data_IF_707704393214
#
_entry.id   IF_707704393214
#
_cell.length_a   1.000
_cell.length_b   1.000
_cell.length_c   1.000
_cell.angle_alpha   90.00
_cell.angle_beta   90.00
_cell.angle_gamma   90.00
#
_symmetry.space_group_name_H-M   'P 1'
#
loop_
_entity.id
_entity.type
_entity.pdbx_description
1 polymer ?
#
# COMPACT_ATOMS: atom_id res chain seq x y z
N UNK A 1 -38.58 4.54 -7.78
CA UNK A 1 -37.26 5.23 -8.50
C UNK A 1 -36.50 6.04 -7.67
N UNK A 2 -35.52 5.80 -7.35
CA UNK A 2 -34.41 6.93 -6.49
C UNK A 2 -34.15 8.27 -7.79
N UNK A 3 -34.70 9.71 -6.48
CA UNK A 3 -34.59 10.83 -7.15
C UNK A 3 -33.29 10.96 -7.91
N UNK A 4 -33.08 11.78 -8.79
CA UNK A 4 -31.49 11.71 -9.28
C UNK A 4 -30.64 12.96 -8.59
N UNK A 5 -31.31 13.43 -7.66
CA UNK A 5 -30.75 14.72 -6.94
C UNK A 5 -29.83 13.69 -5.55
N UNK A 6 -31.10 12.51 -5.18
CA UNK A 6 -29.96 11.39 -4.04
C UNK A 6 -29.18 10.72 -4.72
N UNK A 7 -29.26 10.13 -5.87
CA UNK A 7 -28.26 9.49 -6.81
C UNK A 7 -27.18 10.21 -6.60
N UNK A 8 -26.52 11.57 -7.33
CA UNK A 8 -25.96 12.47 -7.13
C UNK A 8 -25.33 12.85 -6.25
N UNK A 9 -26.23 12.65 -4.92
CA UNK A 9 -25.30 13.18 -3.64
C UNK A 9 -24.64 11.70 -2.87
N UNK A 10 -25.52 11.10 -3.20
CA UNK A 10 -24.77 9.33 -2.58
C UNK A 10 -23.39 9.56 -3.44
N UNK A 11 -23.39 9.59 -5.19
CA UNK A 11 -22.68 9.79 -5.75
C UNK A 11 -21.06 10.66 -5.16
N UNK A 12 -21.15 11.76 -5.03
CA UNK A 12 -20.27 13.02 -4.23
C UNK A 12 -19.86 12.38 -3.09
N UNK A 13 -20.73 11.92 -2.01
CA UNK A 13 -19.89 11.94 -0.82
C UNK A 13 -19.43 10.54 -0.83
N UNK A 14 -19.69 9.60 -1.93
CA UNK A 14 -19.00 8.03 -2.16
C UNK A 14 -17.41 8.38 -2.87
N UNK A 15 -17.38 9.48 -4.13
CA UNK A 15 -16.23 10.18 -3.86
C UNK A 15 -15.28 10.78 -3.29
N UNK A 16 -16.10 11.58 -2.61
CA UNK A 16 -15.66 12.59 -1.65
C UNK A 16 -14.97 11.36 -0.37
N UNK A 17 -15.79 10.44 0.03
CA UNK A 17 -15.00 9.42 1.23
C UNK A 17 -14.02 8.78 0.62
N UNK A 18 -14.01 8.10 -0.77
CA UNK A 18 -12.89 7.53 -1.54
C UNK A 18 -10.97 8.86 -1.88
N UNK A 19 -11.98 9.58 -2.21
CA UNK A 19 -10.79 10.48 -2.07
C UNK A 19 -9.91 10.90 -0.84
N UNK A 20 -10.94 10.95 0.27
CA UNK A 20 -10.05 11.05 1.95
C UNK A 20 -9.53 10.26 1.98
N UNK A 21 -10.29 8.53 2.14
CA UNK A 21 -9.47 7.55 2.07
C UNK A 21 -8.10 7.38 1.47
N UNK A 22 -7.99 8.09 0.38
CA UNK A 22 -6.46 8.18 -0.49
C UNK A 22 -5.59 8.79 -0.19
N UNK A 23 -6.44 9.84 0.27
CA UNK A 23 -5.27 10.82 1.11
C UNK A 23 -4.81 10.30 2.36
N UNK A 24 -4.56 9.56 3.11
CA UNK A 24 -4.54 9.20 4.09
C UNK A 24 -3.72 7.99 4.21
N UNK A 25 -3.49 7.78 3.02
CA UNK A 25 -2.12 6.25 2.74
C UNK A 25 -1.01 6.81 3.17
N UNK A 26 -0.21 6.26 3.56
CA UNK A 26 1.43 7.09 3.39
C UNK A 26 1.71 5.86 2.13
N UNK A 27 1.62 4.60 2.54
CA UNK A 27 2.40 4.01 1.54
C UNK A 27 1.24 2.65 1.19
N UNK A 28 1.12 2.32 -0.38
CA UNK A 28 1.09 1.11 -0.91
C UNK A 28 1.59 0.11 -1.40
N UNK A 29 1.48 -1.33 -1.21
CA UNK A 29 2.15 -2.21 -1.32
C UNK A 29 1.96 -3.32 -1.89
N UNK A 30 2.13 -3.65 -3.41
CA UNK A 30 1.49 -4.85 -3.74
C UNK A 30 2.67 -6.10 -3.76
N UNK A 31 2.04 -7.38 -3.19
CA UNK A 31 2.74 -8.39 -3.32
C UNK A 31 2.49 -9.08 -4.36
N UNK A 32 3.04 -9.57 -5.30
CA UNK A 32 2.85 -10.82 -6.05
C UNK A 32 4.21 -12.22 -6.45
N UNK A 33 4.05 -13.24 -6.14
CA UNK A 33 4.99 -14.14 -6.37
C UNK A 33 6.09 -14.42 -5.48
N UNK A 34 5.71 -13.49 -3.70
CA UNK A 34 6.29 -13.41 -3.09
C UNK A 34 7.74 -12.05 -3.55
N UNK A 35 7.64 -11.49 -4.08
CA UNK A 35 8.23 -9.93 -4.67
C UNK A 35 7.15 -9.03 -4.06
N UNK A 36 7.62 -7.51 -3.50
CA UNK A 36 7.13 -6.45 -2.78
C UNK A 36 7.54 -5.96 -3.63
N UNK A 37 6.70 -4.90 -4.17
CA UNK A 37 6.32 -4.08 -5.17
C UNK A 37 5.94 -2.47 -4.61
N UNK A 38 6.35 -1.12 -4.23
CA UNK A 38 6.04 -0.44 -3.73
C UNK A 38 5.15 0.44 -5.09
N UNK A 39 4.02 0.55 -4.70
CA UNK A 39 2.88 0.95 -5.60
C UNK A 39 2.91 2.74 -5.48
N UNK A 40 2.82 2.80 -3.95
CA UNK A 40 2.78 4.23 -3.92
C UNK A 40 3.28 4.80 -2.60
N UNK A 41 3.80 5.95 -2.23
CA UNK A 41 4.09 6.52 -1.54
C UNK A 41 5.50 6.53 -0.93
N UNK A 42 5.82 6.66 0.36
CA UNK A 42 7.38 6.52 0.71
C UNK A 42 7.64 5.49 2.00
N UNK A 43 8.52 4.70 2.10
CA UNK A 43 8.80 3.65 2.94
C UNK A 43 10.19 3.63 3.00
N UNK A 44 10.38 3.87 4.10
CA UNK A 44 11.92 3.13 4.80
C UNK A 44 12.74 1.87 3.78
N UNK A 45 14.04 2.05 3.71
CA UNK A 45 14.32 0.55 3.48
C UNK A 45 14.09 -0.19 4.36
N UNK A 46 14.82 -0.07 5.72
CA UNK A 46 14.31 -0.58 6.66
C UNK A 46 13.13 -1.43 6.58
N UNK A 47 12.34 -0.74 6.25
CA UNK A 47 10.73 -1.41 7.11
C UNK A 47 10.52 -2.10 5.59
N UNK A 48 11.08 -1.79 4.44
CA UNK A 48 10.45 -2.61 3.26
C UNK A 48 11.61 -4.04 3.22
N UNK A 49 12.69 -3.66 3.76
CA UNK A 49 13.49 -5.17 3.93
C UNK A 49 12.22 -6.13 4.93
N UNK A 50 12.09 -5.58 5.99
CA UNK A 50 11.33 -6.31 6.74
C UNK A 50 9.82 -7.02 6.43
N UNK A 51 9.82 -5.91 5.83
CA UNK A 51 8.24 -6.36 5.19
C UNK A 51 8.07 -7.53 4.47
N UNK A 52 9.22 -7.49 2.91
CA UNK A 52 9.85 -8.38 2.24
C UNK A 52 10.41 -9.75 2.85
N UNK A 53 11.51 -9.56 4.01
CA UNK A 53 11.55 -10.91 4.88
C UNK A 53 10.44 -11.77 4.89
N UNK A 54 9.38 -10.81 5.82
CA UNK A 54 8.24 -12.06 6.50
C UNK A 54 6.90 -12.22 4.75
N UNK A 55 6.83 -11.50 3.92
CA UNK A 55 6.68 -12.02 2.34
C UNK A 55 6.89 -13.49 2.43
N UNK A 56 8.13 -13.30 2.10
CA UNK A 56 9.91 -14.34 1.80
C UNK A 56 9.06 -15.45 2.51
N UNK A 57 9.09 -15.19 3.85
CA UNK A 57 9.24 -16.21 5.18
C UNK A 57 8.00 -16.98 4.98
N UNK A 58 6.74 -16.08 4.84
CA UNK A 58 5.63 -17.04 4.95
C UNK A 58 5.00 -17.45 3.47
N UNK A 59 6.24 -17.28 2.45
CA UNK A 59 4.93 -17.99 1.19
C UNK A 59 4.11 -16.90 0.83
N UNK A 60 4.01 -15.71 1.11
CA UNK A 60 2.91 -15.05 0.51
C UNK A 60 2.68 -14.72 -1.18
N UNK A 61 1.97 -15.76 -1.96
CA UNK A 61 1.58 -14.98 -3.35
C UNK A 61 1.48 -13.83 -3.84
N UNK A 62 0.10 -13.35 -3.28
CA UNK A 62 -0.64 -12.40 -3.49
C UNK A 62 -0.94 -11.34 -2.42
N UNK A 63 -1.00 -10.37 -2.03
CA UNK A 63 -1.28 -9.58 -0.81
C UNK A 63 -0.75 -8.30 -1.41
N UNK A 64 -1.72 -7.13 -0.76
CA UNK A 64 -2.21 -5.76 -0.36
C UNK A 64 -1.67 -5.02 1.01
N UNK A 65 -0.51 -4.54 0.87
CA UNK A 65 -0.57 -3.73 2.40
C UNK A 65 -0.19 -2.60 1.71
N UNK A 66 -0.91 -2.10 3.21
CA UNK A 66 -1.22 -0.07 3.38
C UNK A 66 -1.05 0.17 4.26
N UNK A 67 0.11 1.04 4.48
CA UNK A 67 0.01 1.95 5.61
C UNK A 67 -0.98 3.46 5.84
N UNK A 68 -1.68 3.40 6.48
CA UNK A 68 -2.95 4.61 6.37
C UNK A 68 -2.70 5.48 7.37
N UNK A 69 -2.43 6.61 7.82
CA UNK A 69 -2.38 7.65 9.29
C UNK A 69 -3.77 8.05 9.33
N UNK A 70 -3.59 7.15 10.43
CA UNK A 70 -4.75 7.91 12.15
C UNK A 70 -4.50 8.74 12.37
N UNK A 71 -5.15 9.31 13.60
CA UNK A 71 -5.01 10.60 14.43
C UNK A 71 -3.97 10.72 15.27
N UNK A 72 -4.02 9.57 15.42
CA UNK A 72 -2.99 9.68 16.58
C UNK A 72 -1.57 8.44 16.16
N UNK A 73 -1.63 7.64 15.23
CA UNK A 73 -0.66 6.32 15.05
C UNK A 73 -1.40 6.00 13.31
N UNK A 74 -0.21 5.97 12.79
CA UNK A 74 -0.11 4.76 11.41
C UNK A 74 -1.13 3.59 11.89
N UNK A 75 -1.38 2.64 10.90
CA UNK A 75 -1.81 1.63 11.13
C UNK A 75 -1.97 0.65 9.42
N UNK A 76 -1.07 -0.95 9.52
CA UNK A 76 -1.38 -1.44 8.63
C UNK A 76 -2.86 -1.96 8.15
N UNK A 77 -3.24 -1.59 6.77
CA UNK A 77 -3.94 -2.66 6.35
C UNK A 77 -3.92 -3.48 5.51
N UNK A 78 -4.18 -4.36 5.44
CA UNK A 78 -3.90 -6.01 4.90
C UNK A 78 -4.88 -6.40 4.17
N UNK A 79 -4.49 -7.22 2.75
CA UNK A 79 -5.39 -7.91 2.26
C UNK A 79 -4.57 -8.64 1.34
N UNK A 80 -5.44 -9.97 1.56
CA UNK A 80 -4.58 -11.66 0.61
C UNK A 80 -3.51 -12.11 1.68
N UNK A 81 -3.77 -12.08 3.05
CA UNK A 81 -2.53 -12.32 3.98
C UNK A 81 -3.61 -13.38 5.25
N UNK A 82 -2.68 -13.97 5.51
CA UNK A 82 -3.72 -15.06 6.74
C UNK A 82 -3.27 -13.76 8.34
N UNK A 83 -3.86 -14.38 9.09
CA UNK A 83 -3.83 -13.83 10.27
C UNK A 83 -2.09 -13.92 10.84
N UNK A 84 -1.89 -14.78 10.34
CA UNK A 84 -0.58 -15.12 11.31
C UNK A 84 0.51 -14.47 10.42
N UNK A 85 0.60 -14.50 9.55
CA UNK A 85 1.42 -13.34 8.14
C UNK A 85 0.71 -11.77 8.55
N UNK A 86 -0.32 -11.43 8.91
CA UNK A 86 -0.88 -10.11 9.20
C UNK A 86 -0.41 -9.79 10.72
N UNK A 87 -0.28 -10.71 11.32
CA UNK A 87 0.09 -10.21 12.90
C UNK A 87 1.78 -9.98 13.03
N UNK A 88 2.38 -10.55 12.24
CA UNK A 88 3.99 -10.59 11.71
C UNK A 88 4.34 -9.12 11.18
N UNK A 89 3.45 -8.66 9.68
CA UNK A 89 3.68 -7.45 9.36
C UNK A 89 3.34 -6.30 10.08
N UNK A 90 2.47 -6.41 10.82
CA UNK A 90 2.23 -5.68 12.13
C UNK A 90 3.45 -5.44 13.36
N UNK A 91 4.13 -6.39 13.43
CA UNK A 91 5.29 -6.35 14.34
C UNK A 91 6.15 -5.58 14.02
N UNK A 92 6.76 -5.95 12.14
CA UNK A 92 7.36 -5.30 11.77
C UNK A 92 7.31 -4.03 11.38
N UNK A 93 6.02 -3.17 11.31
CA UNK A 93 5.87 -2.10 11.15
C UNK A 93 5.89 -1.59 12.36
N UNK A 94 5.21 -1.89 13.75
CA UNK A 94 5.35 -1.42 14.97
C UNK A 94 6.62 -1.03 15.82
N UNK A 95 8.04 -1.71 15.33
CA UNK A 95 8.83 -1.42 15.50
C UNK A 95 9.77 -0.63 14.64
N UNK A 96 8.93 0.72 13.95
CA UNK A 96 9.20 1.25 13.14
C UNK A 96 8.78 3.03 13.74
N UNK A 97 9.59 3.96 14.05
CA UNK A 97 8.59 4.74 14.74
C UNK A 97 8.34 5.85 13.28
N UNK A 98 6.91 5.94 13.22
CA UNK A 98 6.09 7.37 12.69
C UNK A 98 6.73 8.43 11.98
N UNK A 99 7.15 8.73 12.58
CA UNK A 99 8.04 10.23 12.45
C UNK A 99 9.11 10.03 11.64
N UNK A 100 9.69 8.60 11.03
CA UNK A 100 10.69 7.95 9.88
C UNK A 100 10.00 7.86 8.49
N UNK A 101 8.49 7.93 9.31
CA UNK A 101 7.65 7.04 7.39
C UNK A 101 7.79 9.02 6.94
N UNK A 102 7.69 10.09 7.65
CA UNK A 102 6.99 11.43 6.58
C UNK A 102 8.70 11.25 5.95
N UNK A 103 9.33 11.22 6.93
CA UNK A 103 11.12 11.77 6.14
C UNK A 103 11.64 11.00 5.21
N UNK A 104 10.85 9.92 4.84
CA UNK A 104 11.81 8.55 3.92
C UNK A 104 11.61 9.08 2.37
N UNK A 105 13.19 8.75 1.83
CA UNK A 105 13.77 9.30 0.92
C UNK A 105 12.73 8.31 -0.20
N UNK A 106 12.13 8.98 -1.31
CA UNK A 106 11.50 8.38 -2.91
C UNK A 106 12.76 6.96 -3.13
N UNK A 107 11.76 5.98 -3.42
CA UNK A 107 12.90 4.99 -4.47
C UNK A 107 13.31 5.64 -5.49
N UNK A 108 14.81 5.32 -5.75
CA UNK A 108 15.37 6.45 -6.81
C UNK A 108 14.85 6.40 -8.29
N UNK A 109 14.21 5.30 -8.78
CA UNK A 109 13.51 5.05 -10.11
C UNK A 109 11.90 4.24 -9.57
N UNK A 110 11.14 4.97 -9.93
CA UNK A 110 9.91 4.63 -10.10
C UNK A 110 9.50 4.84 -11.65
N UNK A 111 8.31 3.24 -12.13
CA UNK A 111 8.22 3.28 -13.30
C UNK A 111 6.54 4.09 -13.02
N UNK A 112 6.19 4.28 -14.67
CA UNK A 112 5.22 4.71 -14.53
C UNK A 112 3.61 4.38 -14.18
N UNK A 113 3.41 2.91 -14.02
CA UNK A 113 2.38 2.42 -13.07
C UNK A 113 2.81 2.60 -11.23
N UNK A 114 4.29 2.88 -10.97
CA UNK A 114 3.99 3.20 -9.66
C UNK A 114 3.79 5.21 -9.43
N UNK A 115 4.35 5.87 -10.37
CA UNK A 115 4.11 7.52 -10.66
C UNK A 115 2.01 7.18 -10.40
N UNK A 116 1.40 6.39 -11.40
CA UNK A 116 -0.10 6.40 -11.88
C UNK A 116 -0.81 5.51 -10.14
N UNK A 117 -0.24 5.09 -9.59
CA UNK A 117 -0.50 4.42 -8.23
C UNK A 117 -1.55 3.04 -8.83
N UNK A 118 -1.03 2.32 -10.21
CA UNK A 118 -1.80 1.40 -10.94
C UNK A 118 -0.76 0.18 -10.79
N UNK A 119 -1.34 -1.10 -9.67
CA UNK A 119 -0.44 -1.76 -9.27
C UNK A 119 0.10 -2.62 -11.02
N UNK A 120 -1.28 -3.36 -11.27
CA UNK A 120 -1.16 -4.00 -12.85
C UNK A 120 -0.17 -3.38 -13.69
N UNK A 121 -0.08 -2.24 -13.86
CA UNK A 121 0.58 -1.71 -14.89
C UNK A 121 1.82 -1.66 -14.54
N UNK A 122 2.12 -1.28 -12.96
CA UNK A 122 3.64 -1.07 -12.16
C UNK A 122 4.02 -2.57 -12.33
N UNK A 123 3.48 -3.71 -12.08
CA UNK A 123 3.76 -4.96 -12.43
C UNK A 123 4.19 -4.93 -14.09
N UNK A 124 3.38 -4.79 -14.64
CA UNK A 124 3.80 -5.09 -15.92
C UNK A 124 4.65 -4.26 -17.05
N UNK A 125 5.49 -3.48 -15.88
CA UNK A 125 6.34 -2.53 -16.24
C UNK A 125 7.95 -3.26 -15.59
N UNK A 126 7.63 -3.35 -14.83
CA UNK A 126 8.64 -4.15 -13.76
C UNK A 126 9.37 -5.61 -14.71
N UNK A 127 8.38 -6.36 -14.99
CA UNK A 127 8.03 -7.51 -15.26
C UNK A 127 9.28 -7.09 -17.03
N UNK A 128 8.91 -6.27 -18.07
CA UNK A 128 9.72 -6.04 -18.95
C UNK A 128 11.08 -5.12 -18.66
N UNK A 129 11.48 -4.43 -17.43
CA UNK A 129 12.54 -3.91 -17.61
C UNK A 129 13.79 -4.89 -17.11
N UNK A 130 13.23 -6.27 -16.88
CA UNK A 130 14.45 -7.23 -16.67
C UNK A 130 14.43 -8.22 -18.14
N UNK A 131 13.96 -8.41 -19.59
CA UNK A 131 14.03 -8.52 -20.34
C UNK A 131 15.30 -8.18 -21.14
#
# INVERSE_FOLDING_TARGET
>A
MLDPIVILVVLLVAVGAYVLWRANEIFCLSVRDGRVLVVRGRIPPALLHGIEDVVRRTGTRRATIRAVAGQHHARLVLSGTDDGTAQRLRNVFGTHPIQKLRGAKLPEARNLGQVLGIAWLAWLLVDRGRG
#
